data_IF_478933227693
#
_entry.id   IF_478933227693
#
_cell.length_a   1.000
_cell.length_b   1.000
_cell.length_c   1.000
_cell.angle_alpha   90.00
_cell.angle_beta   90.00
_cell.angle_gamma   90.00
#
_symmetry.space_group_name_H-M   'P 1'
#
loop_
_entity.id
_entity.type
_entity.pdbx_description
1 polymer ?
#
# COMPACT_ATOMS: atom_id res chain seq x y z
N UNK A 1 11.05 33.40 7.87
CA UNK A 1 10.53 32.39 7.27
C UNK A 1 10.25 30.89 7.88
N UNK A 2 8.71 30.66 7.71
CA UNK A 2 8.03 29.84 8.54
C UNK A 2 8.01 28.95 8.06
N UNK A 3 8.62 27.78 7.96
CA UNK A 3 8.11 26.35 7.41
C UNK A 3 6.89 25.75 7.97
N UNK A 4 5.77 25.98 7.04
CA UNK A 4 4.54 25.39 7.47
C UNK A 4 4.52 23.81 7.11
N UNK A 5 4.91 23.15 8.06
CA UNK A 5 4.62 21.60 8.12
C UNK A 5 3.21 21.30 7.53
N UNK A 6 2.94 21.31 6.19
CA UNK A 6 1.60 20.79 5.91
C UNK A 6 1.03 19.24 6.12
N UNK A 7 0.84 18.52 7.49
CA UNK A 7 0.13 17.64 8.44
C UNK A 7 -0.74 17.41 8.29
N UNK A 8 -2.03 18.14 7.30
CA UNK A 8 -3.12 17.97 7.34
C UNK A 8 -3.18 15.97 7.65
N UNK A 9 -3.77 15.28 7.92
CA UNK A 9 -4.08 13.64 7.27
C UNK A 9 -5.26 13.97 6.36
N UNK A 10 -4.68 13.76 5.15
CA UNK A 10 -5.64 13.87 4.02
C UNK A 10 -6.58 12.75 4.25
N UNK A 11 -8.08 12.82 4.85
CA UNK A 11 -9.14 12.42 5.03
C UNK A 11 -9.47 11.70 3.89
N UNK A 12 -9.18 10.66 3.56
CA UNK A 12 -9.63 10.13 2.01
C UNK A 12 -10.80 9.54 1.91
N UNK A 13 -11.60 10.47 1.14
CA UNK A 13 -13.35 10.36 1.04
C UNK A 13 -13.18 9.34 0.03
N UNK A 14 -13.57 7.81 0.12
CA UNK A 14 -13.05 7.19 -1.12
C UNK A 14 -14.65 6.78 -2.08
N UNK A 15 -15.61 7.40 -1.58
CA UNK A 15 -17.03 7.94 -2.14
C UNK A 15 -17.34 8.65 -3.14
N UNK A 16 -15.66 10.05 -3.72
CA UNK A 16 -16.02 10.39 -4.38
C UNK A 16 -14.73 9.77 -6.12
N UNK A 17 -14.71 9.21 -5.95
CA UNK A 17 -13.32 8.71 -6.72
C UNK A 17 -13.77 7.32 -7.42
N UNK A 18 -13.32 7.19 -8.86
CA UNK A 18 -13.98 6.76 -9.68
C UNK A 18 -12.92 5.06 -10.01
N UNK A 19 -11.84 5.47 -9.71
CA UNK A 19 -10.38 4.34 -10.03
C UNK A 19 -9.10 4.49 -9.61
N UNK A 20 -8.88 3.51 -8.89
CA UNK A 20 -7.52 2.85 -8.29
C UNK A 20 -6.57 2.92 -9.74
N UNK A 21 -5.18 3.48 -9.93
CA UNK A 21 -4.62 3.03 -10.61
C UNK A 21 -3.43 3.02 -9.77
N UNK A 22 -2.34 1.79 -10.23
CA UNK A 22 -0.40 2.14 -9.57
C UNK A 22 -0.03 2.23 -10.83
N UNK A 23 1.17 3.33 -10.34
CA UNK A 23 2.16 3.41 -11.41
C UNK A 23 3.88 3.29 -10.96
N UNK A 24 4.03 2.61 -9.97
CA UNK A 24 5.37 2.57 -9.53
C UNK A 24 5.51 0.88 -10.22
N UNK A 25 6.62 0.40 -9.96
CA UNK A 25 7.09 -1.01 -10.18
C UNK A 25 6.64 -1.81 -9.26
N UNK A 26 6.31 -3.27 -9.25
CA UNK A 26 5.41 -3.88 -8.87
C UNK A 26 6.66 -4.34 -6.93
N UNK A 27 6.07 -4.15 -5.91
CA UNK A 27 6.68 -4.07 -5.03
C UNK A 27 6.57 -5.41 -4.46
N UNK A 28 7.77 -6.47 -3.83
CA UNK A 28 8.16 -7.24 -3.49
C UNK A 28 8.44 -7.78 -2.14
N UNK A 29 8.23 -8.92 -1.30
CA UNK A 29 8.55 -9.24 0.01
C UNK A 29 9.77 -9.08 0.35
N UNK A 30 9.91 -8.77 1.14
CA UNK A 30 11.60 -8.90 1.77
C UNK A 30 11.23 -9.73 3.48
N UNK A 31 12.13 -10.74 3.93
CA UNK A 31 11.80 -11.03 5.31
C UNK A 31 12.91 -10.25 5.99
N UNK A 32 12.59 -9.71 7.11
CA UNK A 32 13.96 -8.95 7.97
C UNK A 32 14.11 -9.76 9.31
N UNK A 33 15.35 -9.90 9.84
CA UNK A 33 15.72 -10.49 10.83
C UNK A 33 16.42 -9.37 11.79
N UNK A 34 15.72 -9.22 12.74
CA UNK A 34 16.25 -7.94 13.59
C UNK A 34 16.30 -8.37 14.98
N UNK A 35 17.54 -8.61 15.46
CA UNK A 35 17.95 -9.03 16.92
C UNK A 35 17.72 -7.68 17.84
N UNK A 36 16.43 -7.77 18.59
CA UNK A 36 16.55 -6.54 19.99
C UNK A 36 16.15 -7.70 20.65
N UNK A 37 17.25 -7.07 21.79
CA UNK A 37 17.63 -7.43 23.37
C UNK A 37 18.15 -8.89 23.51
N UNK A 38 18.80 -9.34 22.45
CA UNK A 38 19.51 -10.94 22.15
C UNK A 38 18.36 -12.00 21.57
N UNK A 39 17.14 -11.44 21.50
CA UNK A 39 16.01 -11.97 20.77
C UNK A 39 15.65 -11.62 19.12
N UNK A 40 16.17 -12.68 18.16
CA UNK A 40 15.64 -12.79 16.89
C UNK A 40 14.32 -12.46 16.48
N UNK A 41 14.37 -11.19 16.02
CA UNK A 41 12.26 -10.96 15.53
C UNK A 41 12.43 -11.07 13.86
N UNK A 42 11.63 -12.08 13.42
CA UNK A 42 11.16 -11.89 11.73
C UNK A 42 10.21 -11.30 11.69
N UNK A 43 10.64 -10.28 10.93
CA UNK A 43 9.73 -9.56 10.18
C UNK A 43 9.22 -9.82 8.96
N UNK A 44 7.97 -9.48 7.99
CA UNK A 44 7.94 -9.22 6.95
C UNK A 44 7.36 -7.47 6.51
N UNK A 45 8.53 -7.33 5.24
CA UNK A 45 8.36 -6.32 4.76
C UNK A 45 8.20 -5.97 3.27
N UNK A 46 7.00 -5.25 2.42
CA UNK A 46 6.47 -5.06 1.30
C UNK A 46 7.36 -3.99 0.81
N UNK A 47 8.03 -3.78 -0.15
CA UNK A 47 9.25 -3.05 -0.49
C UNK A 47 8.91 -2.58 -1.86
N UNK A 48 8.57 -1.79 -1.95
CA UNK A 48 8.57 -0.54 -3.55
C UNK A 48 10.23 -0.06 -3.70
N UNK A 49 10.25 -0.35 -4.79
CA UNK A 49 11.36 -0.06 -5.60
C UNK A 49 10.88 1.43 -6.47
N UNK A 50 12.08 2.06 -6.29
CA UNK A 50 12.40 2.84 -7.13
C UNK A 50 13.29 3.13 -8.16
N UNK A 51 14.08 4.44 -8.96
CA UNK A 51 14.81 4.14 -9.76
C UNK A 51 15.64 4.62 -8.66
N UNK A 52 15.51 5.20 -7.62
CA UNK A 52 16.52 6.13 -6.89
C UNK A 52 16.90 5.44 -5.49
N UNK A 53 15.89 5.21 -4.74
CA UNK A 53 15.16 4.35 -3.61
C UNK A 53 14.38 3.31 -3.14
N UNK A 54 14.29 2.74 -1.77
CA UNK A 54 13.13 2.07 -1.73
C UNK A 54 12.41 2.71 -1.00
N UNK A 55 10.81 2.26 -0.92
CA UNK A 55 9.78 2.54 0.38
C UNK A 55 9.67 1.17 0.43
N UNK A 56 9.92 0.76 2.02
CA UNK A 56 9.66 0.00 2.74
C UNK A 56 8.92 -0.05 4.03
N UNK A 57 7.65 -0.84 3.56
CA UNK A 57 6.91 -1.32 4.54
C UNK A 57 6.46 -2.38 5.47
N UNK A 58 6.71 -2.04 6.60
CA UNK A 58 6.08 -3.44 7.79
C UNK A 58 4.48 -4.00 7.77
N UNK A 59 4.81 -5.08 7.69
CA UNK A 59 3.24 -5.77 7.03
C UNK A 59 3.12 -7.27 7.67
N UNK A 60 1.98 -7.36 8.23
CA UNK A 60 1.50 -8.87 8.16
C UNK A 60 1.56 -9.71 7.01
N UNK A 61 2.12 -11.43 7.03
CA UNK A 61 2.30 -11.71 5.65
C UNK A 61 1.42 -12.07 4.85
N UNK A 62 -0.14 -12.58 5.70
CA UNK A 62 -0.91 -12.52 4.50
C UNK A 62 -1.69 -11.45 3.98
N UNK A 63 -1.62 -10.23 4.44
CA UNK A 63 -2.18 -9.28 3.65
C UNK A 63 -1.52 -8.83 2.98
N UNK A 64 0.06 -9.11 2.80
CA UNK A 64 1.15 -8.38 2.15
C UNK A 64 1.29 -9.00 0.82
N UNK A 65 0.65 -10.20 0.56
CA UNK A 65 0.75 -11.37 -0.87
C UNK A 65 -0.70 -11.02 -1.89
N UNK A 66 -1.90 -10.58 -1.16
CA UNK A 66 -3.00 -10.05 -1.91
C UNK A 66 -2.38 -8.40 -2.18
N UNK A 67 -1.86 -7.70 -1.57
CA UNK A 67 -2.07 -6.26 -1.49
C UNK A 67 -0.80 -6.22 -3.24
N UNK A 68 0.33 -7.46 -3.20
CA UNK A 68 0.92 -7.40 -4.62
C UNK A 68 0.07 -7.71 -5.42
N UNK A 69 -0.83 -8.76 -5.65
CA UNK A 69 -2.02 -9.20 -6.56
C UNK A 69 -2.71 -8.36 -7.05
N UNK A 70 -2.82 -7.42 -6.06
CA UNK A 70 -4.07 -6.39 -6.18
C UNK A 70 -3.50 -5.52 -7.08
N UNK A 71 -2.17 -4.90 -6.59
CA UNK A 71 -1.41 -3.62 -7.30
C UNK A 71 -0.88 -4.16 -8.41
N UNK A 72 -0.63 -5.33 -8.81
CA UNK A 72 -0.78 -6.12 -10.12
C UNK A 72 -1.85 -5.88 -10.88
N UNK A 73 -3.07 -6.02 -10.38
CA UNK A 73 -4.35 -5.88 -11.18
C UNK A 73 -4.60 -4.39 -11.73
N UNK A 74 -4.28 -3.39 -11.05
CA UNK A 74 -4.47 -2.19 -10.88
C UNK A 74 -3.20 -1.40 -11.88
N UNK A 75 -2.25 -2.06 -11.92
CA UNK A 75 -0.77 -1.68 -12.43
C UNK A 75 -0.86 -0.73 -13.75
N UNK A 76 -0.62 0.50 -14.05
CA UNK A 76 -0.50 1.15 -15.54
C UNK A 76 0.30 -0.06 -16.42
N UNK A 77 1.93 -0.57 -15.70
CA UNK A 77 2.23 -1.58 -17.02
C UNK A 77 1.51 -2.40 -17.49
N UNK A 78 0.50 -2.60 -16.95
CA UNK A 78 -0.75 -3.76 -17.83
C UNK A 78 -2.05 -3.14 -18.33
N UNK A 79 -1.69 -1.62 -18.15
CA UNK A 79 -2.87 -0.58 -18.82
C UNK A 79 -4.07 -0.73 -18.15
N UNK A 80 -4.26 -1.59 -16.77
CA UNK A 80 -4.93 -1.59 -16.08
C UNK A 80 -5.86 -0.68 -15.24
N UNK A 81 -6.82 -0.55 -14.94
CA UNK A 81 -7.25 0.33 -13.79
C UNK A 81 -8.55 -0.43 -13.48
N UNK A 82 -9.18 -0.16 -11.90
CA UNK A 82 -9.91 -1.14 -11.53
C UNK A 82 -10.68 0.03 -10.53
N UNK A 83 -12.16 -0.08 -10.25
CA UNK A 83 -13.08 1.08 -9.84
C UNK A 83 -12.90 0.45 -8.27
N UNK A 84 -12.59 1.53 -7.24
CA UNK A 84 -12.70 1.91 -6.01
C UNK A 84 -13.46 0.36 -5.29
N UNK A 85 -14.87 0.62 -5.78
CA UNK A 85 -15.89 -0.55 -5.96
C UNK A 85 -15.07 -2.02 -5.77
N UNK A 86 -14.58 -1.87 -6.96
CA UNK A 86 -14.11 -3.31 -7.61
C UNK A 86 -13.23 -3.50 -6.42
N UNK A 87 -12.24 -2.80 -6.36
CA UNK A 87 -11.09 -2.77 -5.41
C UNK A 87 -11.62 -3.45 -4.15
N UNK A 88 -12.70 -2.38 -2.92
CA UNK A 88 -13.44 -2.79 -1.80
C UNK A 88 -14.14 -4.70 -2.28
N UNK A 89 -14.49 -4.55 -3.59
CA UNK A 89 -15.19 -6.11 -3.56
C UNK A 89 -14.37 -7.30 -3.31
N UNK A 90 -13.31 -7.00 -4.15
CA UNK A 90 -12.18 -8.12 -4.37
C UNK A 90 -11.15 -8.43 -2.83
N UNK A 91 -11.04 -7.15 -2.33
CA UNK A 91 -10.29 -7.43 -0.78
C UNK A 91 -11.41 -8.21 0.07
N UNK A 92 -13.10 -7.49 0.01
CA UNK A 92 -13.84 -8.51 0.72
C UNK A 92 -13.88 -10.09 0.82
N UNK A 93 -13.88 -10.50 -1.28
CA UNK A 93 -13.77 -11.17 -1.47
C UNK A 93 -12.60 -12.87 -0.92
N UNK A 94 -11.40 -11.94 -0.59
CA UNK A 94 -10.08 -12.38 -0.33
C UNK A 94 -10.33 -12.93 1.37
N UNK A 95 -11.31 -12.73 2.05
CA UNK A 95 -11.59 -13.25 3.45
C UNK A 95 -11.22 -11.93 4.37
N UNK A 96 -10.89 -10.47 3.92
CA UNK A 96 -10.44 -9.52 4.55
C UNK A 96 -11.12 -8.98 5.44
N UNK A 97 -11.61 -8.12 6.26
CA UNK A 97 -12.27 -7.18 6.88
C UNK A 97 -12.30 -6.49 7.33
N UNK A 98 -12.96 -4.55 7.00
CA UNK A 98 -12.68 -3.48 7.41
C UNK A 98 -11.80 -2.86 6.57
N UNK A 99 -12.37 -3.08 5.08
CA UNK A 99 -11.30 -2.15 4.05
C UNK A 99 -11.28 -0.66 4.98
N UNK A 100 -12.20 0.24 5.41
CA UNK A 100 -11.87 1.40 5.38
C UNK A 100 -10.34 1.38 6.82
N UNK A 101 -10.50 0.50 7.28
CA UNK A 101 -8.97 0.18 8.06
C UNK A 101 -7.61 0.46 7.61
N UNK A 102 -7.96 -0.70 6.74
CA UNK A 102 -6.86 -1.06 5.77
C UNK A 102 -6.76 0.35 4.50
N UNK A 103 -7.73 1.18 4.13
CA UNK A 103 -7.81 2.31 3.09
C UNK A 103 -7.05 3.58 4.34
N UNK A 104 -7.16 3.65 5.44
CA UNK A 104 -6.18 4.22 6.46
C UNK A 104 -5.36 3.91 6.65
N UNK A 105 -4.63 2.93 6.85
CA UNK A 105 -3.73 2.52 7.03
C UNK A 105 -2.44 3.19 6.89
N UNK A 106 -1.20 2.85 7.04
CA UNK A 106 -0.04 3.72 6.86
C UNK A 106 0.34 3.26 5.54
N UNK A 107 0.49 1.94 5.32
CA UNK A 107 0.80 1.57 4.15
C UNK A 107 0.18 1.75 2.33
N UNK A 108 -1.33 2.27 3.06
CA UNK A 108 -1.63 2.70 1.82
C UNK A 108 -1.59 3.89 1.48
N UNK A 109 -2.10 4.91 2.77
CA UNK A 109 -1.69 6.15 2.99
C UNK A 109 -0.26 6.56 2.28
N UNK A 110 0.47 5.81 2.81
CA UNK A 110 2.05 5.85 2.59
C UNK A 110 2.17 5.89 0.54
N UNK A 111 1.30 4.84 0.02
CA UNK A 111 1.13 4.30 -1.34
C UNK A 111 1.11 5.26 -1.97
N UNK A 112 -0.22 5.74 -1.71
CA UNK A 112 -1.02 7.22 -1.90
C UNK A 112 -0.36 8.37 -1.76
N UNK A 113 0.20 8.83 -0.97
CA UNK A 113 1.20 10.16 -0.92
C UNK A 113 1.89 10.24 -1.97
N UNK A 114 2.89 8.71 -1.86
CA UNK A 114 4.15 8.95 -2.79
C UNK A 114 3.95 8.89 -4.37
N UNK A 115 2.58 8.77 -4.67
CA UNK A 115 2.59 8.99 -5.51
C UNK A 115 2.61 7.19 -6.99
N UNK A 116 2.71 6.57 -5.72
CA UNK A 116 2.86 4.92 -6.61
C UNK A 116 1.06 4.47 -6.78
N UNK A 117 0.38 5.10 -5.89
CA UNK A 117 -1.04 5.00 -6.01
C UNK A 117 -2.02 6.15 -6.30
N UNK A 118 -2.79 5.84 -7.77
CA UNK A 118 -3.45 7.51 -7.66
C UNK A 118 -4.99 6.13 -7.68
N UNK A 119 -5.70 7.70 -6.95
CA UNK A 119 -7.09 7.55 -6.81
C UNK A 119 -7.96 8.41 -6.96
#
# INVERSE_FOLDING_TARGET
MVATTISEPLHFDFRTKKSLIYIGILPFLQQTQVTKKGKLQTGTELVFPSLTDSLSVKIKPEPAAWIIETLQACSVAKGFKISVMQFEKNYLEAGFTNFNEFAESYAFQLMHRSGLLFI
#
